data_IF_350778011192
#
_entry.id   IF_350778011192
#
_cell.length_a   1.000
_cell.length_b   1.000
_cell.length_c   1.000
_cell.angle_alpha   90.00
_cell.angle_beta   90.00
_cell.angle_gamma   90.00
#
_symmetry.space_group_name_H-M   'P 1'
#
loop_
_entity.id
_entity.type
_entity.pdbx_description
1 polymer ?
#
# COMPACT_ATOMS: atom_id res chain seq x y z
N UNK A 1 -30.43 -18.30 6.44
CA UNK A 1 -29.09 -18.45 7.44
C UNK A 1 -28.40 -17.17 6.84
N UNK A 2 -27.89 -16.54 7.98
CA UNK A 2 -26.94 -15.48 7.59
C UNK A 2 -25.56 -15.44 7.37
N UNK A 3 -25.02 -15.27 6.50
CA UNK A 3 -23.85 -15.93 5.42
C UNK A 3 -22.69 -15.43 6.75
N UNK A 4 -21.81 -16.64 7.04
CA UNK A 4 -20.99 -15.74 7.74
C UNK A 4 -19.27 -14.62 7.56
N UNK A 5 -19.53 -13.54 7.53
CA UNK A 5 -18.91 -12.11 6.71
C UNK A 5 -17.32 -12.75 6.72
N UNK A 6 -16.95 -13.42 5.54
CA UNK A 6 -15.30 -14.11 5.97
C UNK A 6 -14.64 -12.76 5.03
N UNK A 7 -15.81 -11.93 4.07
CA UNK A 7 -15.04 -11.10 3.22
C UNK A 7 -15.06 -9.62 3.80
N UNK A 8 -15.40 -9.88 5.54
CA UNK A 8 -14.87 -8.33 6.06
C UNK A 8 -13.77 -7.82 6.50
N UNK A 9 -12.99 -8.50 6.01
CA UNK A 9 -11.15 -8.01 5.53
C UNK A 9 -10.80 -9.38 4.24
N UNK A 10 -9.83 -8.01 3.79
CA UNK A 10 -9.73 -8.94 2.24
C UNK A 10 -8.40 -7.74 1.51
N UNK A 11 -7.89 -7.67 0.50
CA UNK A 11 -7.14 -7.20 0.12
C UNK A 11 -8.18 -5.96 -0.60
N UNK A 12 -8.42 -4.98 -0.19
CA UNK A 12 -9.04 -3.55 -0.55
C UNK A 12 -8.03 -2.43 -0.19
N UNK A 13 -6.81 -2.80 0.24
CA UNK A 13 -6.04 -1.19 0.14
C UNK A 13 -5.46 -1.27 -1.48
N UNK A 14 -5.44 -0.36 -2.19
CA UNK A 14 -4.99 -0.44 -3.63
C UNK A 14 -3.26 0.16 -2.75
N UNK A 15 -2.89 -0.70 -3.95
CA UNK A 15 -1.00 -0.21 -3.65
C UNK A 15 -0.76 0.89 -5.03
N UNK A 16 -1.19 1.92 -5.44
CA UNK A 16 -0.97 2.58 -6.28
C UNK A 16 -2.45 3.55 -6.19
N UNK A 17 -3.21 4.52 -6.10
CA UNK A 17 -4.20 5.36 -5.62
C UNK A 17 -4.01 6.82 -6.37
N UNK A 18 -2.68 7.24 -5.96
CA UNK A 18 -2.46 8.58 -6.71
C UNK A 18 -2.32 8.91 -8.36
N UNK A 19 -2.85 9.62 -8.69
CA UNK A 19 -3.11 10.51 -9.78
C UNK A 19 -4.59 10.27 -10.43
N UNK A 20 -5.02 9.82 -9.73
CA UNK A 20 -6.57 9.24 -10.07
C UNK A 20 -7.38 10.11 -10.13
N UNK A 21 -8.84 10.28 -11.02
CA UNK A 21 -9.73 11.42 -11.28
C UNK A 21 -10.45 11.65 -9.77
N UNK A 22 -10.67 10.37 -8.74
CA UNK A 22 -11.04 10.65 -7.77
C UNK A 22 -10.71 11.76 -6.35
N UNK A 23 -9.52 11.80 -6.62
CA UNK A 23 -8.75 13.15 -5.78
C UNK A 23 -8.38 14.50 -6.31
N UNK A 24 -8.44 14.06 -7.60
CA UNK A 24 -8.76 15.34 -8.54
C UNK A 24 -9.31 16.52 -7.68
N UNK A 25 -8.71 17.23 -7.60
CA UNK A 25 -9.25 19.21 -7.01
C UNK A 25 -8.73 19.89 -7.79
N UNK A 26 -8.17 19.37 -8.63
CA UNK A 26 -7.20 20.49 -9.86
C UNK A 26 -8.29 21.45 -10.61
N UNK A 27 -8.45 23.13 -10.66
CA UNK A 27 -9.52 23.38 -11.31
C UNK A 27 -9.24 23.16 -13.14
N UNK A 28 -8.76 21.99 -13.12
CA UNK A 28 -8.68 22.17 -14.43
C UNK A 28 -8.65 20.20 -15.40
N UNK A 29 -8.88 19.83 -14.09
CA UNK A 29 -9.43 18.43 -14.74
C UNK A 29 -7.88 17.65 -14.81
N UNK A 30 -6.61 17.68 -14.17
CA UNK A 30 -5.46 17.50 -14.82
C UNK A 30 -4.66 16.59 -13.04
N UNK A 31 -5.92 15.23 -13.02
CA UNK A 31 -5.44 14.43 -11.96
C UNK A 31 -4.17 13.78 -11.90
N UNK A 32 -3.20 14.17 -12.84
CA UNK A 32 -1.47 13.10 -13.15
C UNK A 32 -1.01 14.15 -12.68
N UNK A 33 -1.04 15.44 -13.18
CA UNK A 33 -0.04 16.61 -12.37
C UNK A 33 -0.60 16.76 -11.23
N UNK A 34 -1.91 16.90 -10.54
CA UNK A 34 -2.15 17.45 -9.15
C UNK A 34 -2.02 16.42 -8.01
N UNK A 35 -1.92 15.22 -8.23
CA UNK A 35 -1.35 14.23 -7.41
C UNK A 35 -0.45 13.70 -7.90
N UNK A 36 0.74 14.12 -7.62
CA UNK A 36 1.99 12.97 -8.23
C UNK A 36 2.54 12.01 -7.32
N UNK A 37 2.84 10.98 -7.44
CA UNK A 37 3.77 10.06 -6.34
C UNK A 37 4.30 10.99 -4.98
N UNK A 38 4.60 12.18 -4.82
CA UNK A 38 5.69 12.98 -3.98
C UNK A 38 4.81 13.37 -3.21
N UNK A 39 3.39 13.91 -3.55
CA UNK A 39 2.50 13.93 -2.78
C UNK A 39 1.80 13.02 -1.85
N UNK A 40 1.81 11.66 -2.84
CA UNK A 40 1.52 10.45 -2.28
C UNK A 40 1.51 10.13 -1.12
N UNK A 41 2.77 10.47 -0.60
CA UNK A 41 3.39 10.12 1.11
C UNK A 41 2.77 11.16 2.11
N UNK A 42 2.20 12.13 1.92
CA UNK A 42 2.27 13.41 2.20
C UNK A 42 0.86 13.66 2.40
N UNK A 43 -0.32 13.18 1.52
CA UNK A 43 -1.43 13.39 1.63
C UNK A 43 -2.57 12.56 2.02
N UNK A 44 -3.72 13.04 3.00
CA UNK A 44 -4.62 12.32 2.84
C UNK A 44 -5.62 12.32 1.91
N UNK A 45 -5.91 10.93 1.70
CA UNK A 45 -6.45 10.53 0.87
C UNK A 45 -8.24 10.93 1.00
N UNK A 46 -9.02 10.95 0.45
CA UNK A 46 -10.32 10.93 0.74
C UNK A 46 -11.15 10.08 0.04
N UNK A 47 -11.02 9.33 -0.78
CA UNK A 47 -11.55 8.27 -1.47
C UNK A 47 -11.53 6.68 -0.86
N UNK A 48 -9.93 6.66 -0.32
CA UNK A 48 -9.53 5.29 -0.54
C UNK A 48 -7.75 5.09 0.46
N UNK A 49 -7.35 4.37 0.13
CA UNK A 49 -5.88 4.44 0.85
C UNK A 49 -5.04 3.69 -0.01
N UNK A 50 -4.05 3.80 0.15
CA UNK A 50 -2.48 2.80 -0.23
C UNK A 50 -1.82 1.95 0.73
N UNK A 51 -1.38 0.93 0.51
CA UNK A 51 -0.92 0.49 1.43
C UNK A 51 0.03 -0.91 0.71
N UNK A 52 1.13 -1.12 0.66
CA UNK A 52 2.01 -2.11 0.07
C UNK A 52 1.32 -3.25 0.79
N UNK A 53 0.78 -4.67 -0.31
CA UNK A 53 0.41 -5.59 0.11
C UNK A 53 0.16 -5.85 1.65
N UNK A 54 -0.56 -4.82 1.67
CA UNK A 54 -2.15 -4.56 2.84
C UNK A 54 -3.18 -5.08 2.87
N UNK A 55 -4.32 -4.99 3.98
CA UNK A 55 -5.79 -5.21 4.02
C UNK A 55 -6.53 -4.30 4.50
N UNK A 56 -7.71 -4.05 4.19
CA UNK A 56 -8.55 -3.83 5.34
C UNK A 56 -9.86 -4.18 5.36
N UNK A 57 -10.71 -3.76 6.15
CA UNK A 57 -11.85 -4.01 6.20
C UNK A 57 -12.77 -3.36 5.41
N UNK A 58 -13.90 -4.34 4.99
CA UNK A 58 -14.54 -4.26 3.37
C UNK A 58 -15.05 -2.85 3.16
N UNK A 59 -15.00 -1.56 4.14
CA UNK A 59 -15.53 -0.30 3.97
C UNK A 59 -14.23 1.01 3.93
N UNK A 60 -12.71 0.15 3.95
CA UNK A 60 -11.37 0.62 4.46
C UNK A 60 -11.46 1.79 5.01
N UNK A 61 -11.91 1.40 6.27
CA UNK A 61 -12.12 2.09 7.20
C UNK A 61 -10.75 1.97 8.28
N UNK A 62 -9.91 0.80 8.90
CA UNK A 62 -9.02 0.07 9.24
C UNK A 62 -7.88 -0.79 8.13
N UNK A 63 -6.84 0.01 8.53
CA UNK A 63 -5.87 -0.39 7.16
C UNK A 63 -4.96 -0.92 7.45
N UNK A 64 -4.34 -1.78 7.21
CA UNK A 64 -2.88 -2.73 7.86
C UNK A 64 -2.15 -2.74 6.17
N UNK A 65 -1.11 -2.49 6.78
CA UNK A 65 -0.07 -3.21 5.22
C UNK A 65 1.43 -2.72 6.08
N UNK A 66 2.18 -3.44 5.59
CA UNK A 66 4.15 -3.00 6.03
C UNK A 66 4.79 -1.86 4.97
N UNK A 67 5.46 -1.06 5.79
CA UNK A 67 6.08 -0.29 5.11
C UNK A 67 7.70 -0.97 4.72
N UNK A 68 8.45 -0.61 4.18
CA UNK A 68 10.20 -1.19 3.95
C UNK A 68 10.70 -0.52 3.72
N UNK A 69 12.27 -0.29 4.22
CA UNK A 69 13.05 0.67 4.07
C UNK A 69 14.44 0.05 3.85
N UNK A 70 15.51 -0.28 2.90
CA UNK A 70 17.02 -0.74 3.23
C UNK A 70 17.74 -0.03 3.23
N UNK A 71 16.98 1.09 3.89
CA UNK A 71 18.75 2.30 4.91
C UNK A 71 19.12 3.17 3.32
N UNK A 72 19.13 2.89 2.01
CA UNK A 72 19.86 3.49 0.85
C UNK A 72 18.28 4.27 0.55
N UNK A 73 17.07 3.87 0.35
CA UNK A 73 15.85 4.70 -0.21
C UNK A 73 15.95 6.15 0.45
N UNK A 74 15.25 6.89 -0.30
CA UNK A 74 15.33 8.06 0.55
C UNK A 74 13.68 8.18 1.08
N UNK A 75 13.02 7.48 1.02
CA UNK A 75 11.63 7.40 1.66
C UNK A 75 11.32 5.84 1.93
N UNK A 76 10.49 6.13 2.86
CA UNK A 76 9.73 4.42 3.48
C UNK A 76 9.35 4.20 2.17
N UNK A 77 9.42 2.93 1.77
CA UNK A 77 8.42 1.71 0.64
C UNK A 77 7.05 1.54 1.35
N UNK A 78 6.25 2.29 1.26
CA UNK A 78 4.72 2.28 1.85
C UNK A 78 4.13 1.94 0.52
N UNK A 79 4.15 2.13 -0.51
CA UNK A 79 3.11 1.83 -2.00
C UNK A 79 4.21 1.65 -3.09
N UNK A 80 3.53 1.13 -4.12
CA UNK A 80 4.14 0.57 -5.83
C UNK A 80 4.52 2.39 -5.97
N UNK A 81 5.63 2.21 -7.03
CA UNK A 81 5.62 3.18 -7.63
C UNK A 81 5.34 3.35 -9.53
N UNK A 82 5.15 4.07 -10.05
CA UNK A 82 5.29 3.87 -11.32
C UNK A 82 4.99 5.11 -11.83
N UNK A 83 4.33 5.07 -13.41
CA UNK A 83 4.53 6.57 -14.04
C UNK A 83 3.06 6.99 -14.31
N UNK A 84 2.68 8.39 -14.33
CA UNK A 84 1.51 8.78 -14.88
C UNK A 84 1.32 8.91 -16.58
N UNK A 85 0.53 8.70 -16.96
CA UNK A 85 0.19 8.77 -19.06
C UNK A 85 0.83 9.62 -19.24
N UNK A 86 1.40 10.87 -19.45
CA UNK A 86 2.17 11.81 -20.05
C UNK A 86 3.84 11.40 -19.41
N UNK A 87 4.18 10.64 -18.81
CA UNK A 87 5.79 10.05 -18.15
C UNK A 87 6.14 8.71 -18.96
N UNK A 88 5.00 7.93 -19.10
CA UNK A 88 5.06 6.79 -19.82
C UNK A 88 5.36 6.90 -21.41
N UNK A 89 6.23 6.50 -22.19
CA UNK A 89 6.16 6.25 -23.33
C UNK A 89 5.08 5.85 -24.24
N UNK A 90 4.51 4.79 -23.33
CA UNK A 90 3.29 3.55 -23.22
C UNK A 90 2.03 3.77 -22.52
N UNK A 91 1.90 5.02 -21.61
CA UNK A 91 1.16 5.28 -20.80
C UNK A 91 1.55 5.40 -19.25
N UNK A 92 0.60 4.84 -18.44
CA UNK A 92 0.47 4.45 -17.55
C UNK A 92 1.16 3.10 -16.62
N UNK A 93 2.20 3.36 -16.14
CA UNK A 93 2.84 1.83 -16.03
C UNK A 93 3.04 1.58 -14.50
N UNK A 94 2.99 0.71 -14.03
CA UNK A 94 3.76 0.41 -12.50
C UNK A 94 5.12 0.03 -12.75
N UNK A 95 6.53 0.35 -12.39
CA UNK A 95 7.69 0.28 -12.18
C UNK A 95 8.37 -0.93 -10.75
N UNK A 96 7.60 -2.12 -10.72
CA UNK A 96 7.81 -2.43 -9.57
C UNK A 96 7.63 -3.86 -9.93
N UNK A 97 7.92 -4.67 -9.13
CA UNK A 97 8.09 -6.38 -9.33
C UNK A 97 7.39 -6.80 -7.85
N UNK A 98 5.64 -6.78 -7.76
CA UNK A 98 5.09 -7.73 -6.95
C UNK A 98 4.27 -8.80 -8.03
N UNK A 99 3.36 -9.66 -7.35
CA UNK A 99 2.88 -10.92 -7.33
C UNK A 99 1.44 -11.32 -6.02
N UNK A 100 0.47 -11.58 -6.69
CA UNK A 100 -0.43 -12.36 -5.43
C UNK A 100 0.02 -13.89 -5.99
N UNK A 101 0.10 -14.10 -5.13
CA UNK A 101 0.61 -15.57 -5.45
C UNK A 101 -0.63 -16.40 -4.65
N UNK A 102 -1.66 -16.24 -3.51
CA UNK A 102 -2.79 -16.85 -3.33
C UNK A 102 -4.33 -15.74 -2.69
N UNK A 103 -4.85 -16.38 -2.86
CA UNK A 103 -6.17 -15.46 -2.66
C UNK A 103 -7.30 -16.48 -2.34
N UNK A 104 -8.23 -17.32 -1.30
CA UNK A 104 -9.51 -17.92 -1.49
C UNK A 104 -10.53 -16.76 -1.59
N UNK A 105 -11.42 -17.27 -2.32
CA UNK A 105 -12.48 -16.36 -2.78
C UNK A 105 -13.17 -15.87 -1.13
N UNK A 106 -12.95 -16.48 -0.54
CA UNK A 106 -13.30 -15.66 1.10
C UNK A 106 -12.36 -15.05 2.22
N UNK A 107 -11.68 -14.56 1.00
CA UNK A 107 -9.95 -14.44 1.68
C UNK A 107 -9.36 -14.53 3.35
N UNK A 108 -10.28 -16.42 3.29
CA UNK A 108 -9.78 -16.77 4.53
C UNK A 108 -8.33 -17.28 4.50
N UNK A 109 -7.64 -17.25 3.12
CA UNK A 109 -6.00 -17.23 3.45
C UNK A 109 -5.77 -16.30 2.15
N UNK A 110 -4.30 -15.58 2.25
CA UNK A 110 -3.77 -14.88 1.02
C UNK A 110 -2.53 -14.28 1.27
N UNK A 111 -2.01 -14.44 -0.18
CA UNK A 111 -0.38 -14.35 0.24
C UNK A 111 0.17 -13.54 -1.19
N UNK A 112 0.68 -12.77 -0.68
CA UNK A 112 1.63 -11.63 -2.05
C UNK A 112 2.90 -11.67 -1.75
N UNK A 113 3.71 -11.19 -2.52
CA UNK A 113 4.95 -11.14 -2.77
C UNK A 113 5.19 -9.86 -3.25
N UNK A 114 6.56 -9.14 -2.98
CA UNK A 114 6.86 -8.05 -3.28
C UNK A 114 8.81 -8.10 -3.16
N UNK A 115 9.11 -7.42 -4.42
CA UNK A 115 11.00 -7.65 -4.68
C UNK A 115 11.54 -6.28 -4.38
N UNK A 116 12.17 -6.13 -3.07
CA UNK A 116 12.51 -4.92 -2.88
C UNK A 116 13.93 -4.86 -3.24
N UNK A 117 14.51 -4.12 -3.81
CA UNK A 117 15.75 -4.13 -3.80
C UNK A 117 16.51 -3.63 -2.74
N UNK A 118 18.40 -4.12 -2.36
CA UNK A 118 19.01 -3.46 -1.56
C UNK A 118 19.52 -1.85 -1.58
N UNK A 119 19.65 -1.57 -2.74
CA UNK A 119 20.07 -0.23 -3.25
C UNK A 119 18.82 0.60 -3.80
N UNK A 120 19.21 1.93 -3.37
CA UNK A 120 18.10 3.09 -3.48
C UNK A 120 17.20 3.03 -4.72
N UNK A 121 15.92 3.02 -4.61
CA UNK A 121 15.33 2.78 -5.92
C UNK A 121 15.26 3.71 -6.76
N UNK A 122 15.58 3.70 -8.10
CA UNK A 122 15.42 4.59 -8.95
C UNK A 122 14.59 5.35 -9.60
N UNK A 123 14.08 5.84 -8.72
CA UNK A 123 12.48 6.69 -8.77
C UNK A 123 12.81 7.87 -10.46
N UNK A 124 14.20 8.69 -10.09
CA UNK A 124 13.88 9.51 -11.26
C UNK A 124 14.37 9.18 -12.30
N UNK A 125 15.24 8.16 -12.80
CA UNK A 125 16.03 7.39 -13.58
C UNK A 125 15.03 6.77 -14.68
N UNK A 126 13.53 6.11 -14.04
CA UNK A 126 12.77 5.49 -14.49
C UNK A 126 11.77 6.83 -15.15
N UNK A 127 11.36 7.86 -14.18
CA UNK A 127 10.59 8.60 -14.74
C UNK A 127 11.12 9.64 -16.18
N UNK A 128 12.87 9.95 -16.29
CA UNK A 128 13.31 10.48 -17.12
C UNK A 128 13.65 9.52 -18.42
N UNK A 129 14.10 8.84 -18.32
CA UNK A 129 14.12 7.92 -19.49
C UNK A 129 13.12 7.35 -20.10
N UNK A 130 11.75 6.97 -19.60
CA UNK A 130 10.66 6.95 -20.15
C UNK A 130 10.00 7.94 -21.45
N UNK A 131 9.91 8.97 -20.32
CA UNK A 131 9.81 10.65 -20.95
C UNK A 131 10.39 10.75 -22.41
N UNK A 132 11.80 10.34 -22.20
CA UNK A 132 12.60 10.13 -23.30
C UNK A 132 12.26 9.29 -24.15
N UNK A 133 11.81 8.18 -24.07
CA UNK A 133 11.44 6.95 -25.16
C UNK A 133 9.99 7.58 -26.16
N UNK A 134 10.18 7.54 -27.35
CA UNK A 134 9.03 7.53 -28.44
C UNK A 134 7.97 5.92 -28.24
N UNK A 135 7.00 6.27 -28.82
CA UNK A 135 6.28 5.08 -28.96
C UNK A 135 6.51 3.88 -29.76
N UNK A 136 7.85 3.78 -30.94
CA UNK A 136 8.26 3.18 -31.34
C UNK A 136 9.45 2.36 -30.30
N UNK A 137 9.66 2.84 -29.06
CA UNK A 137 10.75 2.05 -28.42
C UNK A 137 9.66 1.42 -27.35
N UNK A 138 10.40 0.27 -27.11
CA UNK A 138 10.00 -0.47 -25.61
C UNK A 138 10.17 0.52 -24.44
N UNK A 139 9.13 0.52 -23.38
CA UNK A 139 9.20 0.78 -21.88
C UNK A 139 10.65 0.45 -21.35
N UNK A 140 11.35 1.30 -20.62
CA UNK A 140 12.26 1.41 -19.79
C UNK A 140 11.91 0.55 -18.09
N UNK A 141 12.30 -0.55 -18.43
CA UNK A 141 11.46 -1.47 -16.59
C UNK A 141 12.33 -1.18 -15.77
N UNK A 142 12.50 -1.64 -14.32
CA UNK A 142 13.08 -1.44 -13.22
C UNK A 142 14.38 -2.55 -13.12
N UNK A 143 14.28 -3.64 -14.44
CA UNK A 143 15.85 -4.45 -14.33
C UNK A 143 16.42 -3.88 -14.85
N UNK A 144 16.25 -2.80 -16.45
CA UNK A 144 17.09 -2.59 -16.92
C UNK A 144 17.78 -1.39 -16.69
N UNK A 145 17.83 -0.88 -15.18
CA UNK A 145 18.43 -0.24 -14.73
C UNK A 145 19.57 -1.17 -13.60
N UNK A 146 19.52 -2.36 -13.96
CA UNK A 146 20.30 -3.21 -13.39
C UNK A 146 20.07 -3.06 -11.40
N UNK A 147 19.16 -2.36 -11.12
CA UNK A 147 18.90 -2.78 -9.36
C UNK A 147 19.26 -4.13 -8.76
N UNK A 148 18.91 -5.43 -9.91
CA UNK A 148 19.01 -6.14 -9.57
C UNK A 148 20.08 -7.23 -9.73
N UNK A 149 21.27 -6.62 -9.94
CA UNK A 149 22.10 -7.22 -10.27
C UNK A 149 22.61 -7.75 -9.18
N UNK A 150 23.47 -8.96 -9.49
CA UNK A 150 24.23 -9.95 -8.32
C UNK A 150 22.54 -10.46 -7.55
N UNK A 151 21.84 -10.49 -7.65
CA UNK A 151 20.39 -10.91 -6.50
C UNK A 151 20.30 -9.81 -5.57
N UNK A 152 20.98 -8.71 -5.90
CA UNK A 152 20.56 -8.00 -4.63
C UNK A 152 19.57 -7.27 -4.54
N UNK A 153 18.36 -7.95 -3.83
CA UNK A 153 17.21 -7.61 -3.42
C UNK A 153 16.71 -8.15 -2.45
N UNK A 154 15.28 -8.08 -1.69
CA UNK A 154 14.83 -9.19 -0.74
C UNK A 154 13.50 -9.05 -1.81
N UNK A 155 13.07 -10.84 -1.60
CA UNK A 155 11.80 -10.96 -1.49
C UNK A 155 11.23 -10.65 0.09
N UNK A 156 10.21 -9.73 -0.46
CA UNK A 156 9.28 -9.69 0.97
C UNK A 156 7.82 -10.05 0.58
N UNK A 157 7.28 -11.22 1.55
CA UNK A 157 6.26 -12.16 1.35
C UNK A 157 5.48 -11.66 2.71
N UNK A 158 4.14 -11.16 2.57
CA UNK A 158 2.95 -11.03 3.48
C UNK A 158 2.01 -12.11 3.19
N UNK A 159 1.60 -12.69 4.57
CA UNK A 159 0.33 -13.76 4.42
C UNK A 159 -0.59 -13.33 5.29
N UNK A 160 -1.80 -13.60 5.19
CA UNK A 160 -2.93 -13.84 5.99
C UNK A 160 -3.44 -14.59 6.15
N UNK A 161 -3.70 -15.12 7.41
CA UNK A 161 -4.71 -16.08 7.18
C UNK A 161 -5.39 -15.97 8.45
N UNK A 162 -6.82 -16.73 8.36
CA UNK A 162 -8.11 -16.07 9.61
C UNK A 162 -8.51 -17.29 10.26
N UNK A 163 -8.68 -17.50 11.07
CA UNK A 163 -9.19 -18.02 12.18
C UNK A 163 -11.20 -17.85 12.39
N UNK A 164 -10.92 -16.90 12.16
CA UNK A 164 -12.50 -16.56 12.69
C UNK A 164 -12.34 -14.69 11.42
N UNK A 165 -13.97 -14.68 10.82
CA UNK A 165 -14.04 -13.27 9.96
C UNK A 165 -13.14 -12.19 10.45
N UNK A 166 -13.15 -12.22 11.88
CA UNK A 166 -12.40 -10.75 12.66
C UNK A 166 -11.22 -10.96 13.52
N UNK A 167 -10.35 -12.40 13.27
CA UNK A 167 -9.30 -12.66 13.58
C UNK A 167 -8.69 -13.42 12.75
N UNK A 168 -7.24 -12.45 12.50
CA UNK A 168 -6.33 -13.16 11.88
C UNK A 168 -4.68 -13.17 12.05
N UNK A 169 -3.86 -13.94 11.42
CA UNK A 169 -2.63 -14.12 11.70
C UNK A 169 -2.12 -13.61 10.60
N UNK A 170 -1.03 -12.59 10.86
CA UNK A 170 -0.13 -11.51 9.87
C UNK A 170 1.61 -12.29 9.98
N UNK A 171 1.86 -13.23 8.79
CA UNK A 171 3.16 -13.49 8.73
C UNK A 171 3.98 -12.59 7.45
N UNK A 172 4.80 -11.71 7.79
CA UNK A 172 6.01 -11.27 7.00
C UNK A 172 7.46 -12.13 6.96
N UNK A 173 7.56 -12.45 6.22
CA UNK A 173 8.74 -13.01 5.43
C UNK A 173 10.00 -12.66 4.74
N UNK A 174 11.28 -12.01 4.90
CA UNK A 174 11.61 -11.82 4.08
C UNK A 174 12.91 -11.87 4.19
N UNK A 175 13.25 -12.60 2.20
CA UNK A 175 14.58 -13.11 2.24
C UNK A 175 15.18 -12.47 1.80
N UNK A 176 16.43 -12.31 1.79
CA UNK A 176 17.49 -11.64 1.32
C UNK A 176 18.28 -12.71 0.28
N UNK A 177 18.17 -12.29 -0.80
CA UNK A 177 19.07 -13.15 -2.40
C UNK A 177 20.29 -12.34 -2.73
N UNK A 178 20.89 -11.98 -1.91
CA UNK A 178 22.16 -11.23 -2.07
C UNK A 178 23.30 -12.02 -1.96
N UNK A 179 24.60 -11.58 -1.89
CA UNK A 179 25.52 -12.78 -1.74
C UNK A 179 25.81 -12.10 0.09
N UNK A 180 25.73 -10.90 0.18
CA UNK A 180 26.40 -10.20 1.48
C UNK A 180 24.69 -9.72 2.14
N UNK A 181 24.76 -10.16 3.77
CA UNK A 181 24.02 -8.88 4.47
C UNK A 181 23.78 -7.88 3.98
N UNK A 182 22.20 -7.55 4.26
CA UNK A 182 21.35 -6.05 3.77
C UNK A 182 21.23 -5.69 4.95
N UNK A 183 20.84 -4.02 5.39
CA UNK A 183 19.79 -4.19 5.95
C UNK A 183 18.42 -4.16 5.52
N UNK A 184 17.62 -3.95 6.37
CA UNK A 184 16.30 -4.12 5.78
C UNK A 184 15.73 -3.88 7.29
N UNK A 185 14.79 -2.50 7.14
CA UNK A 185 13.65 -2.08 8.44
C UNK A 185 12.22 -2.72 7.52
N UNK A 186 11.70 -3.50 8.33
CA UNK A 186 10.32 -3.70 8.24
C UNK A 186 9.38 -3.12 9.05
N UNK A 187 8.14 -2.67 8.86
CA UNK A 187 7.29 -1.73 9.33
C UNK A 187 6.03 -2.44 9.64
N UNK A 188 5.32 -3.33 10.42
CA UNK A 188 4.09 -3.38 10.18
C UNK A 188 3.06 -1.53 10.59
N UNK A 189 2.62 -1.89 9.90
CA UNK A 189 1.60 -0.24 10.05
C UNK A 189 0.06 -0.15 10.29
N UNK A 190 -0.16 0.16 11.16
CA UNK A 190 -1.87 0.32 11.28
C UNK A 190 -2.28 1.47 11.41
N UNK A 191 -3.70 1.64 10.55
CA UNK A 191 -4.13 3.30 10.44
C UNK A 191 -5.40 3.17 10.55
N UNK A 192 -6.35 4.25 10.64
CA UNK A 192 -7.97 4.62 10.17
C UNK A 192 -7.83 5.80 8.93
N UNK A 193 -8.28 5.56 8.03
CA UNK A 193 -8.68 5.80 6.65
C UNK A 193 -9.25 7.03 7.36
N UNK A 194 -9.17 8.55 6.99
CA UNK A 194 -9.54 9.73 7.26
C UNK A 194 -10.77 9.81 6.89
N UNK A 195 -11.94 9.36 7.79
CA UNK A 195 -13.36 9.97 7.26
C UNK A 195 -14.06 10.88 7.72
N UNK A 196 -13.46 11.30 9.16
CA UNK A 196 -13.76 12.08 10.06
C UNK A 196 -14.01 13.68 10.01
N UNK A 197 -13.18 13.85 8.78
CA UNK A 197 -12.55 15.42 8.45
C UNK A 197 -13.70 15.31 7.41
N UNK A 198 -13.59 14.83 6.93
CA UNK A 198 -14.57 15.22 5.39
C UNK A 198 -16.00 15.28 5.25
N UNK A 199 -16.37 14.51 6.71
CA UNK A 199 -18.02 13.98 6.69
C UNK A 199 -17.91 15.42 7.57
N UNK A 200 -16.76 16.24 8.25
CA UNK A 200 -17.67 17.97 8.77
C UNK A 200 -18.30 18.54 7.48
N UNK A 201 -16.93 18.72 6.36
CA UNK A 201 -17.51 19.53 5.32
C UNK A 201 -18.15 18.97 4.44
N UNK A 202 -18.62 17.60 4.24
CA UNK A 202 -19.44 17.84 3.64
C UNK A 202 -20.26 16.24 4.50
N UNK A 203 -21.93 16.61 4.45
CA UNK A 203 -22.29 15.56 5.15
C UNK A 203 -22.64 14.53 4.27
N UNK A 204 -22.64 14.09 3.21
CA UNK A 204 -22.81 12.82 2.49
C UNK A 204 -22.25 13.15 0.93
N UNK A 205 -21.16 12.42 0.77
CA UNK A 205 -20.55 11.84 -0.58
C UNK A 205 -21.14 10.37 -0.67
N UNK A 206 -20.93 9.37 0.03
CA UNK A 206 -20.46 8.19 0.03
C UNK A 206 -21.65 6.98 1.17
N UNK A 207 -22.84 7.78 1.95
CA UNK A 207 -23.39 7.02 2.81
C UNK A 207 -23.08 6.41 4.50
N UNK A 208 -21.79 6.40 4.94
CA UNK A 208 -21.18 6.70 6.23
C UNK A 208 -21.58 7.72 7.37
N UNK A 209 -22.59 7.82 8.18
CA UNK A 209 -23.02 8.61 8.92
C UNK A 209 -21.32 8.99 9.93
N UNK A 210 -21.61 10.52 10.41
CA UNK A 210 -20.89 11.24 11.15
C UNK A 210 -20.30 10.58 12.41
N UNK A 211 -18.80 9.35 11.77
CA UNK A 211 -18.43 8.73 12.67
C UNK A 211 -17.27 9.64 13.72
N UNK A 212 -17.18 9.45 14.68
CA UNK A 212 -16.50 9.75 16.09
C UNK A 212 -15.15 9.54 15.65
N UNK A 213 -14.21 10.36 15.86
CA UNK A 213 -12.86 10.30 15.43
C UNK A 213 -11.91 9.01 16.20
N UNK A 214 -11.57 7.54 15.46
CA UNK A 214 -11.01 6.74 15.60
C UNK A 214 -9.43 6.79 16.73
N UNK A 215 -9.29 6.05 17.49
CA UNK A 215 -8.32 6.03 18.08
C UNK A 215 -7.70 4.94 18.33
N UNK A 216 -6.29 5.01 18.29
CA UNK A 216 -4.96 3.68 18.56
C UNK A 216 -4.83 4.05 19.44
N UNK A 217 -4.80 3.37 20.30
CA UNK A 217 -3.57 3.38 21.84
C UNK A 217 -2.81 2.49 22.12
N UNK A 218 -1.39 2.14 22.44
CA UNK A 218 -0.54 1.22 22.95
C UNK A 218 -1.34 0.92 24.11
N UNK A 219 -1.57 -0.44 24.37
CA UNK A 219 -2.51 -0.91 25.80
C UNK A 219 -1.20 -1.79 26.34
N UNK A 220 -0.21 -2.33 25.56
CA UNK A 220 0.83 -3.18 26.60
C UNK A 220 2.14 -3.02 25.49
N UNK A 221 3.55 -3.39 25.51
CA UNK A 221 4.38 -3.67 25.02
C UNK A 221 3.81 -4.49 23.62
N UNK A 222 4.06 -4.01 22.54
CA UNK A 222 3.92 -4.68 21.21
C UNK A 222 2.17 -5.16 20.73
N UNK A 223 1.24 -4.25 21.74
CA UNK A 223 -0.14 -4.62 21.65
C UNK A 223 -0.32 -3.04 21.55
N UNK A 224 -0.92 -2.55 20.54
CA UNK A 224 -2.00 -1.28 19.82
C UNK A 224 -3.47 -1.94 19.91
N UNK A 225 -4.53 -1.43 20.41
CA UNK A 225 -5.75 -1.43 20.58
C UNK A 225 -5.98 -0.25 19.64
N UNK A 226 -7.06 -0.59 19.02
CA UNK A 226 -7.83 0.66 17.82
C UNK A 226 -9.69 0.59 17.90
N UNK A 227 -10.16 1.42 18.35
CA UNK A 227 -11.20 1.55 18.39
C UNK A 227 -12.05 2.72 17.80
N UNK A 228 -12.85 2.34 16.91
CA UNK A 228 -14.00 3.05 16.00
C UNK A 228 -15.28 2.31 16.64
N UNK A 229 -15.97 3.54 16.76
CA UNK A 229 -17.27 3.74 17.33
C UNK A 229 -18.33 2.57 16.39
N UNK A 230 -17.86 2.44 15.18
CA UNK A 230 -19.53 1.26 14.78
C UNK A 230 -18.46 0.01 13.76
N UNK A 231 -17.17 0.16 13.86
CA UNK A 231 -16.22 -0.82 13.55
C UNK A 231 -16.20 -1.78 14.47
N UNK A 232 -15.80 -1.26 15.84
CA UNK A 232 -15.66 -1.92 16.80
C UNK A 232 -13.81 -1.64 17.39
N UNK A 233 -13.63 -2.39 18.59
CA UNK A 233 -12.60 -2.67 18.99
C UNK A 233 -11.23 -3.88 18.19
N UNK A 234 -10.56 -3.45 17.91
CA UNK A 234 -9.50 -4.32 17.13
C UNK A 234 -8.54 -4.05 17.79
N UNK A 235 -7.29 -5.10 18.19
CA UNK A 235 -5.96 -5.34 18.74
C UNK A 235 -5.06 -5.86 17.27
N UNK A 236 -4.05 -5.24 17.27
CA UNK A 236 -2.70 -5.36 16.44
C UNK A 236 -1.90 -5.94 17.44
N UNK A 237 -1.70 -7.21 18.12
CA UNK A 237 -0.03 -8.07 18.88
C UNK A 237 1.01 -8.16 17.88
N UNK A 238 1.68 -7.68 18.29
CA UNK A 238 3.48 -7.58 17.04
C UNK A 238 3.79 -8.77 18.29
N UNK A 239 4.56 -10.00 17.95
CA UNK A 239 5.81 -10.30 18.54
C UNK A 239 6.86 -9.74 17.77
N UNK A 240 7.48 -9.03 18.70
CA UNK A 240 9.15 -8.17 18.90
C UNK A 240 10.30 -9.58 18.82
#
# INVERSE_FOLDING_TARGET
MQRTPWWRWGPYLSERQWGTVREDYSPGGTAWESFPHEHARSRTYRWGEDGLLGISDNHGRLCFSVALWNEADPILKERLFGLTGPEGNHGEDVKEYYFYLDSTPTHSYMRALYKYPQRAFPYADLAAENRRRGKDQPEYELVDTGIFAEDRYFDVQVEYAKASPTDLVIRITATNHGPDPAPLRIVPTLWFRNTWVWQREDPDPGGASASEKPALRQVAPGLIQARHSSLGDYWLACQG
#
